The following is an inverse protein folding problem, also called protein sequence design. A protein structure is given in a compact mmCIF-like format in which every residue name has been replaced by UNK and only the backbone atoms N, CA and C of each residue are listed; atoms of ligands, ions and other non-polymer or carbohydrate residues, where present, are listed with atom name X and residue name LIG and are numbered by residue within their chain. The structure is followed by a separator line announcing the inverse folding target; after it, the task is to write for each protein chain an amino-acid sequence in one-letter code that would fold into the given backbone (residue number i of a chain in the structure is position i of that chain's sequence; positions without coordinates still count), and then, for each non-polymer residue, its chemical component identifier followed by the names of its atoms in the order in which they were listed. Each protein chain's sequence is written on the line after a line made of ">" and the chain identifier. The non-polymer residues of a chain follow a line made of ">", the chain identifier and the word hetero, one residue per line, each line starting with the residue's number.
data_IF_418552097332
#
_entry.id   IF_418552097332
#
_cell.length_a   1.000
_cell.length_b   1.000
_cell.length_c   1.000
_cell.angle_alpha   90.00
_cell.angle_beta   90.00
_cell.angle_gamma   90.00
#
_symmetry.space_group_name_H-M   'P 1'
#
loop_
_entity.id
_entity.type
_entity.pdbx_description
1 polymer ?
#
# COMPACT_ATOMS: atom_id res chain seq x y z
N UNK A 1 -35.22 14.47 -3.64
CA UNK A 1 -34.02 13.83 -2.89
C UNK A 1 -34.41 12.40 -3.39
N UNK A 2 -33.71 12.49 -4.70
CA UNK A 2 -33.07 10.86 -4.80
C UNK A 2 -32.51 9.85 -3.68
N UNK A 3 -32.58 9.15 -3.37
CA UNK A 3 -32.59 8.73 -2.10
C UNK A 3 -30.54 8.26 -2.41
N UNK A 4 -29.75 8.65 -2.10
CA UNK A 4 -28.44 8.28 -1.56
C UNK A 4 -28.29 7.00 -0.66
N UNK A 5 -27.16 5.56 -1.83
CA UNK A 5 -27.08 4.68 -0.59
C UNK A 5 -26.99 4.42 0.68
N UNK A 6 -26.71 4.55 2.07
CA UNK A 6 -26.64 4.61 3.42
C UNK A 6 -25.12 4.40 3.14
N UNK A 7 -23.97 5.24 3.51
CA UNK A 7 -22.61 5.07 4.36
C UNK A 7 -22.64 3.74 5.22
N UNK A 8 -21.33 3.05 4.95
CA UNK A 8 -21.33 1.90 5.50
C UNK A 8 -20.62 2.32 6.98
N UNK A 9 -20.93 1.79 7.78
CA UNK A 9 -21.32 2.57 9.19
C UNK A 9 -19.86 2.28 9.74
N UNK A 10 -19.31 3.33 10.52
CA UNK A 10 -18.31 3.30 11.45
C UNK A 10 -18.82 3.23 12.86
N UNK A 11 -19.27 2.51 13.83
CA UNK A 11 -19.46 2.02 15.12
C UNK A 11 -18.26 2.09 15.89
N UNK A 12 -17.14 2.42 16.19
CA UNK A 12 -15.87 2.36 16.60
C UNK A 12 -15.63 4.06 16.64
N UNK A 13 -15.54 4.23 18.04
CA UNK A 13 -15.29 5.88 18.64
C UNK A 13 -14.35 5.75 18.33
N UNK A 14 -12.95 5.03 18.57
CA UNK A 14 -12.10 5.73 18.49
C UNK A 14 -11.58 5.70 16.51
N UNK A 15 -11.99 4.67 15.72
CA UNK A 15 -12.22 5.09 14.18
C UNK A 15 -12.87 6.84 13.76
N UNK A 16 -13.93 6.31 14.30
CA UNK A 16 -14.78 7.78 14.20
C UNK A 16 -13.96 8.99 14.63
N UNK A 17 -13.07 8.67 15.80
CA UNK A 17 -11.95 10.17 16.25
C UNK A 17 -10.78 10.69 15.17
N UNK A 18 -10.36 9.44 15.03
CA UNK A 18 -9.52 9.22 13.81
C UNK A 18 -9.69 9.59 12.08
N UNK A 19 -11.10 9.67 11.72
CA UNK A 19 -11.58 9.74 10.99
C UNK A 19 -11.39 11.62 10.42
N UNK A 20 -12.27 11.74 11.86
CA UNK A 20 -13.21 12.96 11.57
C UNK A 20 -12.27 13.95 12.40
N UNK A 21 -11.44 13.72 12.90
CA UNK A 21 -9.95 14.66 13.25
C UNK A 21 -8.97 14.77 12.55
N UNK A 22 -8.58 16.03 12.84
CA UNK A 22 -7.51 16.49 12.16
C UNK A 22 -6.08 15.65 12.59
N UNK A 23 -4.77 15.12 11.56
CA UNK A 23 -4.04 14.70 12.17
C UNK A 23 -3.14 14.97 13.30
N UNK A 24 -2.99 16.63 13.74
CA UNK A 24 -2.25 17.17 14.83
C UNK A 24 -3.18 17.01 15.95
N UNK A 25 -4.56 16.32 15.93
CA UNK A 25 -5.09 16.48 17.38
C UNK A 25 -5.62 14.84 17.01
N UNK A 26 -4.31 14.23 16.58
CA UNK A 26 -4.96 12.48 16.74
C UNK A 26 -3.97 12.19 18.08
N UNK A 27 -4.64 11.28 18.92
CA UNK A 27 -3.68 10.42 20.19
C UNK A 27 -2.65 9.61 19.40
N UNK A 28 -2.68 9.28 18.56
CA UNK A 28 -2.19 8.41 17.61
C UNK A 28 -1.10 8.66 16.61
N UNK A 29 -1.00 9.96 16.72
CA UNK A 29 0.09 10.63 15.70
C UNK A 29 1.41 10.35 15.82
N UNK A 30 1.70 10.13 17.38
CA UNK A 30 3.12 9.82 17.76
C UNK A 30 3.46 8.16 17.35
N UNK A 31 2.38 7.47 16.65
CA UNK A 31 2.70 6.49 15.97
C UNK A 31 2.27 6.34 14.79
N UNK A 32 3.07 5.97 14.19
CA UNK A 32 3.02 5.58 12.81
C UNK A 32 2.36 4.74 12.48
N UNK A 33 3.06 2.97 13.17
CA UNK A 33 2.35 1.78 12.75
C UNK A 33 1.38 1.74 13.39
N UNK A 34 0.22 2.72 14.08
CA UNK A 34 -1.14 2.68 15.06
C UNK A 34 -1.90 2.19 13.67
N UNK A 35 -3.00 0.83 13.69
CA UNK A 35 -4.00 0.79 13.19
C UNK A 35 -5.24 1.72 12.29
N UNK A 36 -5.31 2.47 13.33
CA UNK A 36 -6.19 3.77 13.20
C UNK A 36 -5.17 5.08 12.96
N UNK A 37 -4.00 4.95 12.26
CA UNK A 37 -3.49 5.89 12.24
C UNK A 37 -4.05 7.11 11.08
N UNK A 38 -4.02 8.07 11.07
CA UNK A 38 -5.14 9.08 10.19
C UNK A 38 -4.17 8.58 8.48
N UNK A 39 -3.14 8.75 8.41
CA UNK A 39 -2.68 8.29 7.02
C UNK A 39 -2.74 7.18 6.55
N UNK A 40 -3.01 6.12 7.49
CA UNK A 40 -3.02 4.22 7.30
C UNK A 40 -3.68 4.38 7.01
N UNK A 41 -5.22 4.83 7.46
CA UNK A 41 -6.88 5.28 6.75
C UNK A 41 -7.33 5.55 5.11
N UNK A 42 -6.13 6.62 5.23
CA UNK A 42 -6.49 7.36 3.97
C UNK A 42 -6.10 6.45 3.26
N UNK A 43 -4.72 5.72 3.36
CA UNK A 43 -4.16 5.20 2.44
C UNK A 43 -4.78 4.13 2.09
N UNK A 44 -5.39 3.01 3.05
CA UNK A 44 -6.31 1.92 2.88
C UNK A 44 -7.29 2.75 2.10
N UNK A 45 -7.97 3.41 2.47
CA UNK A 45 -9.14 3.65 2.01
C UNK A 45 -8.85 4.10 0.76
N UNK A 46 -8.00 4.94 0.02
CA UNK A 46 -8.09 5.41 -1.44
C UNK A 46 -7.65 3.92 -2.30
N UNK A 47 -6.74 2.86 -1.65
CA UNK A 47 -6.56 1.94 -2.26
C UNK A 47 -7.62 0.90 -2.65
N UNK A 48 -8.66 0.72 -1.23
CA UNK A 48 -9.85 0.11 -1.50
C UNK A 48 -10.97 0.77 -2.06
N UNK A 49 -11.30 1.94 -2.33
CA UNK A 49 -11.39 2.48 -2.88
C UNK A 49 -11.88 2.10 -4.66
N UNK A 50 -10.63 2.74 -4.84
CA UNK A 50 -9.72 2.49 -6.38
C UNK A 50 -10.15 0.75 -6.38
N UNK A 51 -9.93 0.19 -5.97
CA UNK A 51 -10.28 -1.26 -6.17
C UNK A 51 -11.67 -1.37 -6.33
N UNK A 52 -12.02 -0.80 -5.75
CA UNK A 52 -14.21 -1.09 -5.41
C UNK A 52 -14.77 -0.33 -7.04
N UNK A 53 -14.04 0.54 -7.57
CA UNK A 53 -14.04 1.36 -8.98
C UNK A 53 -13.73 0.54 -10.27
N UNK A 54 -12.49 -0.15 -10.17
CA UNK A 54 -12.28 -0.64 -10.97
C UNK A 54 -13.11 -2.37 -11.58
N UNK A 55 -13.25 -2.86 -10.36
CA UNK A 55 -13.99 -3.77 -10.14
C UNK A 55 -15.48 -3.84 -10.60
N UNK A 56 -16.26 -2.24 -10.22
CA UNK A 56 -17.02 -1.97 -10.57
C UNK A 56 -17.01 -1.75 -12.27
N UNK A 57 -16.73 -1.28 -12.63
CA UNK A 57 -16.60 -1.04 -14.18
C UNK A 57 -15.69 -2.14 -14.75
N UNK A 58 -15.16 -2.93 -14.69
CA UNK A 58 -14.84 -4.05 -15.08
C UNK A 58 -16.02 -4.90 -15.33
N UNK A 59 -16.98 -4.98 -14.63
CA UNK A 59 -18.11 -6.03 -13.73
C UNK A 59 -19.22 -5.54 -14.84
N UNK A 60 -19.09 -4.03 -15.04
CA UNK A 60 -20.37 -3.31 -15.98
C UNK A 60 -20.40 -3.49 -17.13
N UNK A 61 -19.13 -3.40 -17.84
CA UNK A 61 -19.15 -3.39 -19.32
C UNK A 61 -17.61 -4.35 -19.53
N UNK A 62 -17.93 -5.51 -19.99
CA UNK A 62 -17.09 -6.18 -20.35
C UNK A 62 -16.05 -5.86 -22.16
N UNK A 63 -16.44 -4.73 -22.17
CA UNK A 63 -16.28 -4.11 -23.55
C UNK A 63 -14.93 -2.83 -23.30
N UNK A 64 -15.25 -2.57 -22.49
CA UNK A 64 -14.78 -1.80 -22.19
C UNK A 64 -12.93 -1.31 -21.70
N UNK A 65 -12.34 -0.63 -22.67
CA UNK A 65 -10.55 -1.25 -22.59
C UNK A 65 -10.34 -0.38 -21.22
N UNK A 66 -8.91 -0.68 -20.61
CA UNK A 66 -7.79 -0.96 -19.74
C UNK A 66 -7.68 0.50 -19.79
N UNK A 67 -7.75 1.63 -20.51
CA UNK A 67 -7.61 3.22 -20.58
C UNK A 67 -9.13 3.84 -20.59
N UNK A 68 -9.95 3.28 -20.80
CA UNK A 68 -11.09 3.73 -20.44
C UNK A 68 -11.47 3.54 -18.75
N UNK A 69 -11.43 2.26 -18.40
CA UNK A 69 -11.57 1.86 -17.05
C UNK A 69 -10.84 3.08 -15.93
N UNK A 70 -9.47 3.07 -16.81
CA UNK A 70 -8.67 4.00 -15.73
C UNK A 70 -8.97 5.53 -16.01
N UNK A 71 -9.35 5.81 -16.87
CA UNK A 71 -9.80 7.04 -16.98
C UNK A 71 -11.24 7.27 -15.84
N UNK A 72 -11.74 6.85 -15.95
CA UNK A 72 -13.09 6.23 -14.88
C UNK A 72 -12.71 6.85 -13.71
N UNK A 73 -11.67 6.08 -13.26
CA UNK A 73 -11.09 6.03 -11.63
C UNK A 73 -10.28 6.87 -11.56
N UNK A 74 -9.90 7.63 -12.27
CA UNK A 74 -9.09 9.17 -12.00
C UNK A 74 -10.27 10.26 -11.98
N UNK A 75 -11.27 9.71 -12.67
CA UNK A 75 -12.07 10.87 -12.79
C UNK A 75 -13.66 11.57 -11.70
N UNK A 76 -13.66 9.45 -11.02
CA UNK A 76 -14.63 9.89 -10.07
C UNK A 76 -14.42 10.12 -8.94
N UNK A 77 -13.46 10.67 -8.01
CA UNK A 77 -12.82 11.09 -6.69
C UNK A 77 -13.89 12.27 -6.33
N UNK A 78 -13.70 13.37 -7.27
CA UNK A 78 -14.48 14.55 -7.09
C UNK A 78 -16.00 14.39 -6.40
N UNK A 79 -16.60 13.73 -7.48
CA UNK A 79 -18.10 13.64 -7.21
C UNK A 79 -18.77 12.86 -6.00
N UNK A 80 -17.44 11.98 -5.58
CA UNK A 80 -17.79 11.26 -4.23
C UNK A 80 -17.20 12.33 -3.18
N UNK A 81 -16.21 12.97 -3.10
CA UNK A 81 -16.05 14.26 -2.31
C UNK A 81 -17.62 15.02 -1.68
N UNK A 82 -18.21 15.25 -2.94
CA UNK A 82 -19.81 16.01 -3.28
C UNK A 82 -20.46 15.16 -1.76
N UNK A 83 -20.01 13.50 -1.66
CA UNK A 83 -21.84 12.84 -1.15
C UNK A 83 -20.68 12.93 0.29
N UNK A 84 -19.59 13.46 0.75
CA UNK A 84 -19.06 13.68 2.03
C UNK A 84 -20.22 14.70 2.71
N UNK A 85 -19.91 15.65 1.61
CA UNK A 85 -21.21 17.38 1.79
C UNK A 85 -22.48 16.66 2.17
N UNK A 86 -22.84 15.95 1.17
CA UNK A 86 -24.71 15.23 1.46
C UNK A 86 -24.94 14.70 2.64
N UNK A 87 -23.79 13.53 3.25
CA UNK A 87 -23.96 12.70 4.23
C UNK A 87 -24.05 13.52 5.61
N UNK A 88 -23.31 15.06 5.41
CA UNK A 88 -23.28 16.00 6.28
C UNK A 88 -21.94 15.68 7.46
N UNK A 89 -20.56 14.74 6.67
CA UNK A 89 -19.70 14.21 7.08
C UNK A 89 -18.74 15.44 7.32
N UNK A 90 -18.94 16.13 6.58
CA UNK A 90 -18.28 17.72 6.49
C UNK A 90 -18.35 18.64 8.30
N UNK A 91 -19.85 18.45 8.36
CA UNK A 91 -19.13 19.05 9.53
C UNK A 91 -18.88 18.75 10.73
N UNK A 92 -18.81 17.27 11.03
CA UNK A 92 -18.34 16.48 11.86
C UNK A 92 -16.99 16.72 11.91
N UNK A 93 -15.76 17.38 10.84
CA UNK A 93 -14.59 17.69 10.80
C UNK A 93 -14.13 18.89 11.85
N UNK A 94 -13.51 17.74 13.28
CA UNK A 94 -12.47 18.40 13.89
C UNK A 94 -11.53 19.04 13.50
N UNK A 95 -11.03 20.33 13.59
CA UNK A 95 -9.85 21.07 13.43
C UNK A 95 -9.27 22.02 14.16
N UNK A 96 -7.84 22.62 13.86
CA UNK A 96 -7.95 23.83 15.11
C UNK A 96 -7.92 25.03 13.74
N UNK A 97 -8.70 25.99 14.75
CA UNK A 97 -8.93 27.04 14.06
C UNK A 97 -8.35 27.63 12.81
N UNK A 98 -7.18 27.90 12.88
CA UNK A 98 -5.98 28.17 12.40
C UNK A 98 -5.80 27.82 11.17
N UNK A 99 -6.14 26.14 11.12
CA UNK A 99 -6.12 25.52 9.87
C UNK A 99 -7.71 25.48 8.89
N UNK A 100 -8.80 25.74 9.61
CA UNK A 100 -10.04 25.67 8.92
C UNK A 100 -10.28 25.79 7.34
N UNK A 101 -9.49 27.11 7.01
CA UNK A 101 -9.69 27.61 6.22
C UNK A 101 -8.99 26.46 4.98
N UNK A 102 -7.96 25.92 5.31
CA UNK A 102 -7.21 25.15 4.06
C UNK A 102 -7.79 23.73 3.92
N UNK A 103 -8.58 23.41 5.46
CA UNK A 103 -9.40 22.08 5.07
C UNK A 103 -10.63 22.68 4.23
N UNK A 104 -11.32 23.34 4.25
CA UNK A 104 -12.54 23.90 3.71
C UNK A 104 -12.11 23.72 2.36
N UNK A 105 -11.14 23.52 1.24
CA UNK A 105 -10.86 22.99 0.46
C UNK A 105 -10.93 21.64 -0.20
N UNK A 106 -11.86 21.50 -1.30
CA UNK A 106 -11.96 19.90 -1.54
C UNK A 106 -10.92 18.84 -1.73
N UNK A 107 -9.62 19.24 -2.06
CA UNK A 107 -8.13 18.31 -2.02
C UNK A 107 -8.42 18.19 -0.53
N UNK A 108 -8.51 18.83 0.80
CA UNK A 108 -8.51 18.21 1.91
C UNK A 108 -9.56 17.80 2.33
N UNK A 109 -10.91 18.02 1.91
CA UNK A 109 -12.11 16.98 1.81
C UNK A 109 -11.52 15.56 1.68
N UNK A 110 -10.90 15.53 0.36
CA UNK A 110 -10.97 13.90 -0.06
C UNK A 110 -10.32 13.07 1.08
N UNK A 111 -9.04 13.82 1.80
CA UNK A 111 -8.34 12.80 2.63
C UNK A 111 -9.13 12.34 4.08
N UNK A 112 -10.13 12.92 4.42
CA UNK A 112 -11.50 12.84 5.23
C UNK A 112 -12.54 11.53 4.93
N UNK A 113 -12.44 11.40 3.10
CA UNK A 113 -13.22 10.69 2.53
C UNK A 113 -12.84 9.34 2.65
N UNK A 114 -11.22 9.14 2.00
CA UNK A 114 -10.74 8.09 1.79
C UNK A 114 -10.26 7.34 3.88
N UNK A 115 -9.93 8.15 4.85
CA UNK A 115 -9.83 7.60 5.77
C UNK A 115 -11.40 7.22 6.03
N UNK A 116 -12.42 7.76 6.30
CA UNK A 116 -13.61 7.06 6.37
C UNK A 116 -14.16 5.25 5.31
N UNK A 117 -13.49 5.40 4.63
CA UNK A 117 -13.19 4.41 3.40
C UNK A 117 -12.85 3.37 4.32
N UNK A 118 -11.28 3.53 4.86
CA UNK A 118 -10.32 2.66 5.31
C UNK A 118 -10.87 2.30 6.66
N UNK A 119 -11.67 3.25 7.26
CA UNK A 119 -11.92 2.90 8.84
C UNK A 119 -13.09 2.22 8.90
N UNK A 120 -14.47 1.84 7.56
CA UNK A 120 -15.10 1.33 7.39
C UNK A 120 -14.51 0.06 6.99
N UNK A 121 -13.67 0.01 5.82
CA UNK A 121 -13.20 -1.13 5.39
C UNK A 121 -12.59 -1.97 6.86
N UNK A 122 -12.07 -1.46 7.52
CA UNK A 122 -11.64 -2.67 8.68
C UNK A 122 -13.18 -2.96 9.53
N UNK A 123 -13.70 -2.44 9.57
CA UNK A 123 -15.26 -2.70 10.35
C UNK A 123 -15.77 -3.84 9.67
N UNK A 124 -16.26 -3.24 8.12
CA UNK A 124 -17.24 -3.61 7.47
C UNK A 124 -16.66 -4.67 6.57
N UNK A 125 -15.71 -4.98 6.26
CA UNK A 125 -14.95 -5.31 5.24
C UNK A 125 -15.19 -4.86 3.54
N UNK A 126 -14.43 -5.94 2.49
CA UNK A 126 -14.69 -5.14 1.23
C UNK A 126 -15.78 -5.29 0.19
N UNK A 127 -16.47 -6.41 1.06
CA UNK A 127 -17.95 -6.37 0.13
C UNK A 127 -18.67 -5.39 0.44
N UNK A 128 -18.49 -4.94 1.94
CA UNK A 128 -19.54 -3.83 1.74
C UNK A 128 -18.94 -2.53 1.55
N UNK A 129 -18.01 -2.08 1.09
CA UNK A 129 -17.53 -0.96 0.47
C UNK A 129 -17.93 -1.15 -1.04
N UNK A 130 -17.72 -2.68 -1.51
CA UNK A 130 -17.92 -2.88 -3.00
C UNK A 130 -19.50 -2.43 -3.31
N UNK A 131 -20.66 -3.25 -2.69
CA UNK A 131 -21.61 -2.69 -2.88
C UNK A 131 -22.06 -1.15 -2.61
N UNK A 132 -21.73 -0.34 -1.58
CA UNK A 132 -21.74 1.31 -1.15
C UNK A 132 -21.47 1.79 -2.66
N UNK A 133 -19.91 1.42 -3.17
CA UNK A 133 -19.60 2.27 -4.26
C UNK A 133 -20.62 2.14 -5.15
N UNK A 134 -21.06 0.49 -5.96
CA UNK A 134 -21.43 0.14 -6.68
C UNK A 134 -22.64 1.04 -6.97
N UNK A 135 -23.56 1.13 -5.86
CA UNK A 135 -24.87 2.08 -6.01
C UNK A 135 -24.86 3.43 -5.70
N UNK A 136 -23.78 3.57 -5.65
CA UNK A 136 -22.96 5.00 -5.65
C UNK A 136 -23.09 5.66 -6.93
N UNK A 137 -22.07 4.52 -7.77
CA UNK A 137 -21.63 4.83 -9.43
C UNK A 137 -23.21 4.49 -10.20
N UNK A 138 -23.75 3.48 -10.38
CA UNK A 138 -24.93 3.24 -10.57
C UNK A 138 -25.95 2.12 -9.68
N UNK A 139 -26.78 3.69 -9.31
CA UNK A 139 -28.31 3.21 -8.20
C UNK A 139 -28.98 2.12 -9.24
N UNK A 140 -29.33 1.08 -7.83
CA UNK A 140 -30.82 0.42 -8.80
C UNK A 140 -30.12 -0.59 -9.31
N UNK A 141 -28.62 -0.87 -9.78
CA UNK A 141 -28.35 -2.16 -10.95
C UNK A 141 -27.68 -3.26 -9.71
N UNK A 142 -28.12 -4.40 -10.26
CA UNK A 142 -27.29 -5.60 -9.43
C UNK A 142 -26.08 -5.34 -8.93
N UNK A 143 -25.42 -5.09 -7.57
CA UNK A 143 -23.79 -4.83 -7.35
C UNK A 143 -23.19 -6.14 -7.73
N UNK A 144 -21.84 -5.47 -8.69
CA UNK A 144 -20.83 -6.71 -8.74
C UNK A 144 -20.57 -7.82 -7.61
N UNK A 145 -20.79 -8.68 -7.30
CA UNK A 145 -20.18 -9.76 -5.60
C UNK A 145 -18.51 -9.78 -6.09
N UNK A 146 -17.99 -9.82 -4.74
CA UNK A 146 -16.83 -10.21 -4.88
C UNK A 146 -16.73 -11.76 -4.74
N UNK A 147 -15.55 -12.49 -5.32
CA UNK A 147 -15.14 -13.86 -5.37
C UNK A 147 -14.85 -13.85 -3.86
N UNK A 148 -15.72 -14.63 -3.12
CA UNK A 148 -15.24 -15.11 -1.74
C UNK A 148 -14.90 -16.57 -1.84
N UNK A 149 -13.27 -16.52 -1.27
CA UNK A 149 -12.71 -17.53 -1.43
C UNK A 149 -13.34 -19.09 -1.59
N UNK A 150 -12.91 -20.13 -2.15
CA UNK A 150 -13.30 -21.10 -2.02
C UNK A 150 -12.97 -21.78 -0.50
N UNK A 151 -13.98 -22.30 0.39
CA UNK A 151 -13.45 -22.83 1.59
C UNK A 151 -13.45 -24.12 1.04
N UNK A 152 -11.80 -24.43 1.28
CA UNK A 152 -11.16 -25.80 1.34
C UNK A 152 -11.45 -25.99 2.63
N UNK A 153 -12.50 -27.60 2.23
CA UNK A 153 -12.58 -28.50 3.82
C UNK A 153 -10.81 -28.48 4.43
N UNK A 154 -10.88 -28.19 5.39
CA UNK A 154 -9.52 -28.38 6.17
C UNK A 154 -9.59 -29.43 6.74
N UNK A 155 -8.56 -30.48 6.07
CA UNK A 155 -8.04 -32.04 6.39
C UNK A 155 -8.43 -31.93 8.23
N UNK A 156 -8.54 -32.82 8.88
CA UNK A 156 -8.72 -32.81 10.24
C UNK A 156 -7.32 -33.40 10.73
N UNK A 157 -6.88 -32.10 11.61
CA UNK A 157 -5.71 -32.23 12.04
C UNK A 157 -5.90 -33.48 12.98
N UNK A 158 -4.88 -34.30 12.83
CA UNK A 158 -4.86 -35.16 13.00
C UNK A 158 -3.35 -35.75 13.00
N UNK A 159 -2.39 -35.15 12.87
CA UNK A 159 -0.91 -35.90 12.73
C UNK A 159 -0.71 -36.76 14.37
N UNK A 160 0.04 -37.61 14.52
CA UNK A 160 0.32 -38.98 15.33
C UNK A 160 1.91 -38.40 16.40
N UNK A 161 1.89 -38.68 17.11
CA UNK A 161 3.15 -38.11 18.04
C UNK A 161 3.79 -38.87 17.57
N UNK A 162 4.62 -38.07 16.92
CA UNK A 162 6.21 -38.30 16.49
C UNK A 162 7.68 -38.38 17.64
N UNK A 163 7.88 -40.28 17.72
CA UNK A 163 8.79 -40.51 18.75
C UNK A 163 10.23 -40.20 18.15
N UNK A 164 11.13 -39.68 18.78
CA UNK A 164 12.70 -39.23 18.32
C UNK A 164 13.08 -40.16 17.83
N UNK A 165 14.44 -40.04 16.55
CA UNK A 165 15.46 -40.82 16.23
C UNK A 165 16.54 -41.36 17.27
N UNK A 166 17.12 -41.96 16.56
CA UNK A 166 18.06 -42.29 17.56
C UNK A 166 19.29 -41.90 16.73
N UNK A 167 20.35 -41.54 17.95
CA UNK A 167 21.55 -40.86 17.68
C UNK A 167 22.68 -41.08 16.78
N UNK A 168 22.84 -40.38 15.88
CA UNK A 168 23.83 -40.83 14.55
C UNK A 168 25.11 -39.30 14.34
N UNK A 169 26.04 -40.48 15.07
CA UNK A 169 27.69 -39.44 14.94
C UNK A 169 27.86 -39.24 14.14
N UNK A 170 28.24 -38.16 13.55
CA UNK A 170 29.12 -37.48 12.22
C UNK A 170 29.21 -36.10 12.06
N UNK A 171 30.56 -35.70 12.53
CA UNK A 171 31.03 -34.31 12.73
C UNK A 171 30.85 -33.56 11.42
N UNK A 172 31.05 -32.22 11.41
CA UNK A 172 30.96 -31.11 10.06
C UNK A 172 30.05 -29.85 10.42
N UNK A 173 30.65 -28.97 11.04
CA UNK A 173 30.82 -27.49 11.16
C UNK A 173 29.31 -27.00 10.20
N UNK A 174 28.52 -26.78 10.41
CA UNK A 174 27.55 -25.56 9.69
C UNK A 174 26.97 -24.75 10.52
N UNK A 175 27.17 -23.66 10.48
CA UNK A 175 25.97 -22.39 11.15
C UNK A 175 24.78 -22.32 10.16
N UNK A 176 23.47 -22.33 10.66
CA UNK A 176 22.69 -21.71 10.29
C UNK A 176 22.12 -20.41 10.54
N UNK A 177 21.55 -20.02 9.43
CA UNK A 177 20.91 -18.56 9.09
C UNK A 177 20.16 -18.74 8.00
N UNK A 178 18.98 -19.16 8.33
CA UNK A 178 17.61 -18.27 8.45
C UNK A 178 17.08 -17.29 7.29
N UNK A 179 16.35 -18.18 6.98
CA UNK A 179 15.46 -17.52 5.49
C UNK A 179 14.85 -16.59 6.19
N UNK A 180 15.02 -15.66 6.21
CA UNK A 180 13.93 -14.20 6.25
C UNK A 180 13.06 -14.33 5.02
N UNK A 181 11.61 -13.79 4.94
CA UNK A 181 11.13 -13.44 3.62
C UNK A 181 10.96 -11.85 3.57
N UNK A 182 12.29 -11.30 2.68
CA UNK A 182 12.59 -9.69 2.59
C UNK A 182 13.01 -9.29 1.37
N UNK A 183 11.85 -10.28 0.43
CA UNK A 183 12.31 -9.86 -1.11
C UNK A 183 11.67 -8.23 -1.26
N UNK A 184 10.09 -7.84 -0.45
CA UNK A 184 9.27 -6.83 -0.91
C UNK A 184 9.97 -5.36 -0.41
N UNK A 185 10.84 -4.77 0.71
CA UNK A 185 11.06 -4.01 1.37
C UNK A 185 12.12 -3.45 0.36
N UNK A 186 13.42 -4.57 -0.76
CA UNK A 186 13.48 -4.04 -1.22
C UNK A 186 13.79 -3.52 -2.76
N UNK A 187 12.82 -3.88 -3.37
CA UNK A 187 12.13 -3.43 -4.21
C UNK A 187 11.89 -1.57 -3.98
N UNK A 188 12.05 -0.85 -3.40
CA UNK A 188 11.66 0.80 -2.82
C UNK A 188 12.53 1.22 -2.70
N UNK A 189 14.03 0.94 -2.33
CA UNK A 189 15.28 2.05 -1.67
C UNK A 189 15.36 2.24 -3.36
N UNK A 190 15.74 1.00 -4.66
CA UNK A 190 15.89 1.88 -5.68
C UNK A 190 15.19 2.96 -6.50
N UNK A 191 13.82 2.52 -6.29
CA UNK A 191 12.93 3.74 -6.86
C UNK A 191 13.24 5.15 -6.21
N UNK A 192 13.15 4.88 -4.71
CA UNK A 192 13.30 6.41 -3.87
C UNK A 192 14.88 6.90 -4.19
N UNK A 193 15.59 6.48 -4.50
CA UNK A 193 17.06 6.75 -5.05
C UNK A 193 16.56 7.39 -6.36
N UNK A 194 16.67 6.89 -7.76
CA UNK A 194 16.31 7.62 -8.18
C UNK A 194 15.51 9.08 -8.39
N UNK A 195 14.33 8.96 -7.88
CA UNK A 195 13.95 10.21 -7.73
C UNK A 195 14.20 11.08 -6.57
N UNK A 196 15.45 11.14 -5.90
CA UNK A 196 15.75 11.82 -4.96
C UNK A 196 16.97 12.24 -6.07
N UNK A 197 17.61 11.19 -6.49
CA UNK A 197 19.08 11.70 -7.75
C UNK A 197 18.24 12.61 -8.71
N UNK A 198 17.01 12.23 -9.71
CA UNK A 198 16.73 13.42 -10.08
C UNK A 198 15.90 14.46 -9.90
N UNK A 199 15.72 15.12 -8.51
CA UNK A 199 15.14 15.91 -7.93
C UNK A 199 16.48 16.57 -7.46
N UNK A 200 17.44 15.95 -7.37
CA UNK A 200 18.70 16.91 -7.17
C UNK A 200 19.98 16.53 -8.32
N UNK A 201 19.07 16.99 -9.23
CA UNK A 201 19.76 17.05 -10.90
C UNK A 201 20.89 15.97 -10.66
N UNK A 202 21.26 14.57 -10.45
CA UNK A 202 21.88 13.90 -10.77
C UNK A 202 21.99 12.49 -12.09
N UNK A 203 22.84 12.53 -12.88
CA UNK A 203 22.65 11.47 -13.56
C UNK A 203 23.03 10.51 -13.22
N UNK A 204 22.29 9.04 -13.10
CA UNK A 204 22.30 7.93 -12.19
C UNK A 204 22.94 6.81 -13.10
N UNK A 205 23.79 6.15 -13.23
CA UNK A 205 24.04 5.11 -14.30
C UNK A 205 24.33 3.79 -13.32
N UNK A 206 24.00 2.95 -14.21
CA UNK A 206 24.18 1.30 -13.27
C UNK A 206 24.75 0.29 -14.39
N UNK A 207 26.39 0.59 -14.37
CA UNK A 207 27.42 -0.47 -15.58
C UNK A 207 27.23 -1.72 -14.35
N UNK A 208 27.01 -3.36 -15.14
CA UNK A 208 26.81 -3.84 -14.57
C UNK A 208 27.98 -5.14 -15.35
N UNK A 209 28.19 -5.34 -14.54
CA UNK A 209 29.03 -7.23 -14.79
C UNK A 209 28.84 -8.44 -14.14
N UNK A 210 29.03 -9.39 -15.03
CA UNK A 210 28.40 -10.54 -15.08
C UNK A 210 29.30 -11.70 -14.68
N UNK A 211 29.72 -12.40 -13.45
CA UNK A 211 31.40 -13.27 -13.56
C UNK A 211 30.92 -14.39 -13.05
N UNK A 212 31.27 -15.94 -13.26
CA UNK A 212 30.85 -17.47 -13.10
C UNK A 212 30.20 -17.85 -13.90
N UNK A 213 29.64 -19.24 -13.17
CA UNK A 213 29.41 -20.71 -14.20
C UNK A 213 28.10 -19.94 -14.95
N UNK A 214 27.71 -20.46 -16.15
CA UNK A 214 26.41 -20.27 -16.37
C UNK A 214 25.29 -20.29 -15.37
N UNK A 215 25.58 -21.58 -14.67
CA UNK A 215 23.89 -21.62 -14.01
C UNK A 215 24.64 -21.03 -12.61
N UNK A 216 25.17 -20.70 -12.08
CA UNK A 216 25.34 -19.88 -11.05
C UNK A 216 26.46 -18.28 -10.76
N UNK A 217 25.43 -17.54 -11.92
CA UNK A 217 26.09 -16.15 -11.79
C UNK A 217 26.18 -15.34 -10.70
N UNK A 218 27.28 -14.74 -10.61
CA UNK A 218 27.33 -13.44 -9.68
C UNK A 218 27.28 -11.99 -10.47
N UNK A 219 26.39 -11.65 -10.64
CA UNK A 219 26.55 -10.00 -10.32
C UNK A 219 26.70 -8.91 -9.99
N UNK A 220 27.94 -7.87 -10.15
CA UNK A 220 28.41 -7.04 -9.31
C UNK A 220 28.09 -5.64 -10.39
N UNK A 221 26.66 -4.68 -9.26
CA UNK A 221 26.41 -3.26 -10.16
C UNK A 221 27.29 -2.47 -9.29
N UNK A 222 28.21 -1.18 -10.07
CA UNK A 222 28.00 -0.33 -9.23
C UNK A 222 27.07 1.35 -9.49
N UNK A 223 26.86 1.65 -8.92
CA UNK A 223 25.56 3.10 -8.59
C UNK A 223 26.51 4.42 -9.29
N UNK A 224 26.65 4.62 -10.07
CA UNK A 224 27.51 6.18 -10.84
C UNK A 224 26.63 7.32 -10.26
N UNK A 225 26.94 8.35 -9.85
CA UNK A 225 25.78 9.83 -10.00
C UNK A 225 26.71 10.64 -10.18
N UNK A 226 26.55 11.12 -11.55
CA UNK A 226 27.46 12.34 -12.66
C UNK A 226 28.69 11.44 -13.26
N UNK A 227 28.92 10.40 -13.28
CA UNK A 227 30.38 9.24 -13.71
C UNK A 227 31.18 9.35 -12.13
N UNK A 228 30.59 9.83 -10.65
CA UNK A 228 31.80 8.91 -9.78
C UNK A 228 30.69 8.02 -9.21
N UNK A 229 31.25 6.72 -8.87
CA UNK A 229 30.80 5.32 -7.92
C UNK A 229 30.72 5.96 -6.52
N UNK A 230 28.96 5.69 -6.29
CA UNK A 230 29.03 6.11 -5.20
C UNK A 230 28.47 4.76 -4.01
N UNK A 231 28.36 3.80 -4.57
CA UNK A 231 27.68 2.69 -3.90
C UNK A 231 28.27 1.05 -5.06
N UNK A 232 28.08 0.62 -4.55
CA UNK A 232 28.58 -0.88 -4.98
C UNK A 232 27.75 -2.12 -4.43
N UNK A 233 27.58 -3.36 -5.72
CA UNK A 233 26.69 -4.03 -4.88
C UNK A 233 26.54 -5.51 -5.62
N UNK A 234 26.54 -6.36 -5.17
CA UNK A 234 27.21 -8.04 -5.19
C UNK A 234 25.50 -8.43 -5.01
N UNK A 235 25.28 -9.75 -5.92
CA UNK A 235 23.83 -10.45 -6.14
C UNK A 235 24.23 -11.57 -7.37
N UNK A 236 22.92 -12.84 -6.90
CA UNK A 236 22.58 -13.29 -7.53
C UNK A 236 22.01 -13.21 -8.88
N UNK A 237 21.77 -12.05 -8.95
CA UNK A 237 21.21 -11.75 -10.08
C UNK A 237 20.98 -10.25 -10.38
N UNK A 238 21.28 -9.83 -11.35
CA UNK A 238 21.46 -8.06 -11.69
C UNK A 238 20.97 -7.10 -11.00
N UNK A 239 19.58 -7.53 -10.48
CA UNK A 239 18.05 -6.31 -9.80
C UNK A 239 18.69 -6.38 -8.46
N UNK A 240 18.96 -7.73 -7.66
CA UNK A 240 19.50 -7.99 -6.06
C UNK A 240 21.01 -6.91 -6.20
N UNK A 241 21.68 -6.97 -7.37
CA UNK A 241 22.82 -6.16 -7.24
C UNK A 241 23.10 -4.42 -7.06
N UNK A 242 21.87 -3.91 -8.10
CA UNK A 242 21.53 -2.37 -8.58
C UNK A 242 20.99 -2.47 -7.35
N UNK A 243 20.40 -3.10 -6.71
CA UNK A 243 19.76 -2.54 -5.70
C UNK A 243 20.93 -2.23 -4.30
N UNK A 244 20.98 -3.50 -3.84
CA UNK A 244 22.67 -3.10 -3.12
C UNK A 244 23.58 -2.00 -3.33
N UNK A 245 23.56 -1.67 -4.87
CA UNK A 245 24.67 -0.32 -5.34
C UNK A 245 24.08 0.61 -4.88
N UNK A 246 22.38 1.00 -4.73
CA UNK A 246 21.71 2.29 -4.73
C UNK A 246 21.55 2.32 -3.19
N UNK A 247 21.23 1.01 -2.16
CA UNK A 247 21.21 1.43 -0.41
C UNK A 247 22.60 1.53 -0.24
N UNK A 248 23.93 1.43 -0.73
CA UNK A 248 24.98 1.64 -0.76
C UNK A 248 25.28 3.19 -0.61
N UNK A 249 24.99 3.72 -1.79
CA UNK A 249 24.95 5.03 -2.68
C UNK A 249 23.86 6.19 -1.63
N UNK A 250 22.84 5.61 -1.42
CA UNK A 250 22.29 6.43 -0.68
C UNK A 250 22.11 6.67 1.00
N UNK A 251 23.82 5.60 1.70
CA UNK A 251 24.07 5.66 2.66
C UNK A 251 25.30 6.41 2.46
N UNK A 252 25.98 6.61 1.32
CA UNK A 252 27.22 7.37 1.31
C UNK A 252 26.72 8.97 0.92
N UNK A 253 25.93 9.25 0.26
CA UNK A 253 25.58 10.92 -0.34
C UNK A 253 24.22 11.31 0.86
N UNK A 254 24.18 10.33 2.33
CA UNK A 254 23.55 10.90 3.16
C UNK A 254 22.14 11.08 2.79
N UNK A 255 21.67 10.92 2.34
CA UNK A 255 20.02 11.05 2.17
C UNK A 255 19.60 10.37 2.96
N UNK A 256 19.55 9.60 4.02
CA UNK A 256 19.24 8.91 4.85
C UNK A 256 19.88 8.13 5.93
N UNK A 257 19.48 7.55 7.10
CA UNK A 257 19.99 6.54 7.66
C UNK A 257 18.88 5.61 7.40
N UNK A 258 19.08 4.45 7.11
CA UNK A 258 18.32 2.92 6.78
C UNK A 258 17.93 2.41 8.48
N UNK A 259 16.66 2.43 9.26
CA UNK A 259 16.43 1.92 10.38
C UNK A 259 15.45 0.25 9.50
#
# INVERSE_FOLDING_TARGET
>A
MTGLPPLPPITDQDSLLAVFSHEVLSPVAGDPAHPKHPRRLEYLGSRTFEQALAFHYFMKDPTMSVDDIEVQIQTSPPQFVDLLHAYGCRSRIICPPELRIIYDTELEAGKFFYRYIGASFLENGAAAIQEWVSQTVDYGIPTPRLPTGRSYPHPPSSLPPVQPPPPSYSSGSTSAQQTSPTSDIKLKILAQFNLVAQQKHYTVTYPARQEGPPHNPIWYVQCCLNGDVRGEGVGQNQKQAKELAAREAWTAMGWGTLV
#
